data_IF_525063509173
#
_entry.id   IF_525063509173
#
_cell.length_a   1.000
_cell.length_b   1.000
_cell.length_c   1.000
_cell.angle_alpha   90.00
_cell.angle_beta   90.00
_cell.angle_gamma   90.00
#
_symmetry.space_group_name_H-M   'P 1'
#
loop_
_entity.id
_entity.type
_entity.pdbx_description
1 polymer ?
#
# COMPACT_ATOMS: atom_id res chain seq x y z
N UNK A 1 -24.75 6.20 9.17
CA UNK A 1 -23.58 5.39 9.63
C UNK A 1 -22.36 5.82 8.38
N UNK A 2 -21.46 6.09 9.31
CA UNK A 2 -20.15 6.69 8.74
C UNK A 2 -19.68 5.03 7.91
N UNK A 3 -18.72 5.04 6.22
CA UNK A 3 -18.47 4.26 6.05
C UNK A 3 -17.13 3.79 6.28
N UNK A 4 -16.68 2.49 6.47
CA UNK A 4 -15.42 2.71 6.93
C UNK A 4 -14.52 1.44 5.58
N UNK A 5 -13.58 1.93 5.29
CA UNK A 5 -13.08 0.90 3.85
C UNK A 5 -11.82 -0.08 4.66
N UNK A 6 -12.39 -1.19 3.88
CA UNK A 6 -11.44 -2.41 4.69
C UNK A 6 -10.55 -2.21 3.18
N UNK A 7 -9.44 -2.15 3.33
CA UNK A 7 -8.03 -2.64 2.75
C UNK A 7 -7.07 -3.47 3.10
N UNK A 8 -6.48 -3.81 1.89
CA UNK A 8 -5.22 -4.70 2.00
C UNK A 8 -4.39 -4.18 1.77
N UNK A 9 -2.77 -4.40 2.48
CA UNK A 9 -1.81 -3.44 2.26
C UNK A 9 -0.61 -4.06 2.58
N UNK A 10 0.87 -4.09 1.45
CA UNK A 10 1.68 -4.07 1.19
C UNK A 10 2.31 -3.26 2.29
N UNK A 11 3.34 -3.53 3.40
CA UNK A 11 4.05 -2.84 4.43
C UNK A 11 5.34 -3.23 3.57
N UNK A 12 6.02 -1.65 4.19
CA UNK A 12 7.56 -1.60 4.06
C UNK A 12 8.36 -1.50 5.04
N UNK A 13 9.48 -1.77 5.21
CA UNK A 13 10.26 -1.93 6.56
C UNK A 13 9.48 -2.32 7.69
N UNK A 14 9.36 -3.79 7.67
CA UNK A 14 8.68 -4.61 8.81
C UNK A 14 9.21 -5.14 9.74
N UNK A 15 9.11 -4.68 10.96
CA UNK A 15 9.96 -5.43 12.30
C UNK A 15 9.28 -5.50 13.12
N UNK A 16 10.11 -5.78 14.26
CA UNK A 16 9.10 -6.23 15.60
C UNK A 16 8.31 -5.18 16.26
N UNK A 17 8.59 -4.04 15.94
CA UNK A 17 7.82 -2.80 16.81
C UNK A 17 6.54 -2.46 15.55
N UNK A 18 7.20 -2.50 14.10
CA UNK A 18 5.56 -2.14 12.91
C UNK A 18 6.63 -2.05 11.61
N UNK A 19 5.83 -1.29 11.38
CA UNK A 19 5.99 -0.96 9.75
C UNK A 19 6.78 0.41 9.49
N UNK A 20 7.55 1.20 8.41
CA UNK A 20 7.09 2.43 8.25
C UNK A 20 6.48 3.04 7.03
N UNK A 21 6.06 2.05 6.14
CA UNK A 21 5.20 2.68 5.15
C UNK A 21 4.06 1.49 4.94
N UNK A 22 2.97 2.13 4.20
CA UNK A 22 2.17 0.87 3.64
C UNK A 22 1.52 1.25 2.91
N UNK A 23 1.28 0.92 1.36
CA UNK A 23 0.67 0.92 0.46
C UNK A 23 -0.51 0.26 0.51
N UNK A 24 -1.45 0.48 0.47
CA UNK A 24 -3.49 0.04 0.54
C UNK A 24 -3.84 -0.26 -1.06
N UNK A 25 -4.71 -1.10 -0.90
CA UNK A 25 -5.22 -1.36 -2.11
C UNK A 25 -6.82 -2.33 -1.82
N UNK A 26 -7.86 -1.90 -2.77
CA UNK A 26 -8.94 -2.38 -2.59
C UNK A 26 -8.81 -3.74 -2.59
N UNK A 27 -8.48 -4.32 -3.16
CA UNK A 27 -8.19 -5.74 -3.57
C UNK A 27 -7.07 -6.60 -2.93
N UNK A 28 -7.13 -7.42 -2.14
CA UNK A 28 -6.16 -8.74 -2.02
C UNK A 28 -5.20 -9.03 -3.11
N UNK A 29 -6.05 -9.58 -4.18
CA UNK A 29 -5.50 -9.90 -5.42
C UNK A 29 -4.08 -9.01 -5.65
N UNK A 30 -4.75 -7.89 -6.00
CA UNK A 30 -4.15 -6.29 -6.22
C UNK A 30 -2.61 -6.27 -5.27
N UNK A 31 -2.64 -6.33 -4.27
CA UNK A 31 -1.68 -6.19 -3.18
C UNK A 31 -0.71 -7.12 -3.43
N UNK A 32 -0.85 -8.46 -3.75
CA UNK A 32 -0.32 -9.81 -3.55
C UNK A 32 0.15 -9.83 -4.70
N UNK A 33 -0.05 -9.34 -5.51
CA UNK A 33 0.48 -9.34 -7.45
C UNK A 33 1.69 -8.17 -7.51
N UNK A 34 1.30 -7.33 -6.63
CA UNK A 34 2.49 -6.27 -6.47
C UNK A 34 3.40 -6.60 -5.73
N UNK A 35 3.19 -7.08 -4.49
CA UNK A 35 4.39 -7.55 -3.42
C UNK A 35 4.97 -8.43 -4.12
N UNK A 36 4.34 -9.70 -5.10
CA UNK A 36 5.31 -10.62 -5.55
C UNK A 36 6.46 -9.84 -7.25
N UNK A 37 5.69 -8.57 -7.96
CA UNK A 37 6.81 -8.54 -8.57
C UNK A 37 7.44 -7.06 -8.44
N UNK A 38 7.25 -6.93 -6.74
CA UNK A 38 8.05 -5.49 -6.70
C UNK A 38 9.36 -5.60 -6.35
N UNK A 39 10.42 -4.89 -6.56
CA UNK A 39 11.98 -5.06 -6.15
C UNK A 39 12.22 -4.48 -5.05
N UNK A 40 11.14 -3.98 -4.55
CA UNK A 40 11.38 -2.66 -3.33
C UNK A 40 12.23 -1.68 -3.68
N UNK A 41 11.98 -1.37 -4.65
CA UNK A 41 12.48 0.41 -5.34
C UNK A 41 11.30 1.11 -5.59
N UNK A 42 11.05 2.52 -5.41
CA UNK A 42 10.60 3.31 -5.60
C UNK A 42 8.80 3.15 -5.03
N UNK A 43 7.73 3.11 -5.87
CA UNK A 43 6.28 2.79 -5.68
C UNK A 43 5.75 1.24 -6.06
N UNK A 44 5.15 0.26 -5.19
CA UNK A 44 4.82 -0.63 -5.89
C UNK A 44 3.72 -0.55 -7.44
N UNK A 45 3.89 -1.01 -8.35
CA UNK A 45 2.94 -1.55 -9.23
C UNK A 45 1.47 -1.33 -8.81
N UNK A 46 0.44 -1.04 -9.57
CA UNK A 46 -0.65 -1.58 -9.56
C UNK A 46 -2.04 -0.55 -9.15
N UNK A 47 -3.02 -0.61 -8.45
CA UNK A 47 -3.94 0.48 -8.16
C UNK A 47 -3.99 0.43 -6.67
N UNK A 48 -2.69 0.48 -6.06
CA UNK A 48 -2.92 1.06 -4.69
C UNK A 48 -3.65 2.45 -4.58
N UNK A 49 -4.43 2.58 -3.38
CA UNK A 49 -5.57 4.06 -3.36
C UNK A 49 -4.46 5.40 -2.42
N UNK A 50 -3.81 4.81 -1.46
CA UNK A 50 -2.75 5.30 -0.73
C UNK A 50 -1.74 4.69 -0.43
N UNK A 51 -0.30 5.71 -0.33
CA UNK A 51 0.70 5.26 0.64
C UNK A 51 0.77 6.54 1.59
N UNK A 52 1.02 5.45 3.06
CA UNK A 52 1.07 6.25 4.39
C UNK A 52 2.46 5.75 5.38
N UNK A 53 2.96 6.40 6.11
CA UNK A 53 4.20 6.73 6.64
C UNK A 53 5.66 6.94 6.38
N UNK A 54 5.97 7.15 7.39
CA UNK A 54 7.45 7.63 7.55
C UNK A 54 7.51 9.38 6.98
N UNK A 55 6.05 10.00 7.39
CA UNK A 55 5.91 11.61 7.07
C UNK A 55 5.46 11.56 5.46
N UNK A 56 4.91 10.34 5.36
CA UNK A 56 4.45 10.29 3.91
C UNK A 56 3.13 10.36 4.30
N UNK A 57 2.28 10.95 2.80
CA UNK A 57 0.78 10.80 2.80
C UNK A 57 0.45 11.07 1.57
N UNK A 58 0.21 9.95 0.38
CA UNK A 58 0.34 10.35 -1.06
C UNK A 58 -0.67 9.08 -1.68
N UNK A 59 -1.36 10.41 -2.35
CA UNK A 59 -2.06 9.23 -3.25
C UNK A 59 -1.88 8.49 -4.59
N UNK A 60 -1.87 7.59 -4.97
CA UNK A 60 -1.56 7.63 -6.63
C UNK A 60 -2.29 7.95 -7.51
N UNK A 61 -1.06 8.66 -8.56
CA UNK A 61 -1.92 9.20 -9.41
C UNK A 61 -2.20 8.19 -10.51
N UNK A 62 -2.37 7.17 -10.35
CA UNK A 62 -2.35 5.90 -11.72
C UNK A 62 -4.10 5.24 -11.23
N UNK A 63 -4.74 5.80 -10.09
CA UNK A 63 -5.81 5.29 -9.38
C UNK A 63 -6.63 5.84 -9.95
N UNK A 64 -7.41 4.75 -10.91
CA UNK A 64 -8.60 5.62 -11.50
C UNK A 64 -10.12 5.43 -10.72
#
# INVERSE_FOLDING_TARGET
>A
MKQFNYTTAVVVGLDDVGYQRRYCYEHRADAQAALVAWDGRGHPSGPWIKCKGAGIDLLNPDFR
#
